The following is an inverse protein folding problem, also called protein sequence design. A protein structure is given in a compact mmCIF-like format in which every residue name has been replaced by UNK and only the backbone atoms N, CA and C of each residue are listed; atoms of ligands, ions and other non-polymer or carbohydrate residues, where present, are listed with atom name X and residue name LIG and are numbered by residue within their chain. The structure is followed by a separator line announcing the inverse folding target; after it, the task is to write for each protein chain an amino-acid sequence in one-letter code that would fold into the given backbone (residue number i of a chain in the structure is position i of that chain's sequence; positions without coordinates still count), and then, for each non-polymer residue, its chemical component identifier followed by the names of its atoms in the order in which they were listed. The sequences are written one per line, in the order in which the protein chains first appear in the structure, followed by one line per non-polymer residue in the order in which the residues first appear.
data_IF_654187321590
#
_entry.id   IF_654187321590
#
_cell.length_a   1.000
_cell.length_b   1.000
_cell.length_c   1.000
_cell.angle_alpha   90.00
_cell.angle_beta   90.00
_cell.angle_gamma   90.00
#
_symmetry.space_group_name_H-M   'P 1'
#
loop_
_entity.id
_entity.type
_entity.pdbx_description
1 polymer ?
#
# COMPACT_ATOMS: atom_id res chain seq x y z
N UNK A 1 -64.69 33.05 -51.39
CA UNK A 1 -63.44 33.25 -51.23
C UNK A 1 -63.40 32.68 -50.44
N UNK A 2 -63.16 31.22 -49.78
CA UNK A 2 -63.41 30.05 -48.98
C UNK A 2 -61.87 31.00 -47.92
N UNK A 3 -61.49 31.42 -47.14
CA UNK A 3 -60.16 31.82 -46.61
C UNK A 3 -59.39 30.50 -46.32
N UNK A 4 -58.22 30.60 -46.71
CA UNK A 4 -57.61 29.10 -46.28
C UNK A 4 -56.99 30.06 -45.09
N UNK A 5 -57.41 29.15 -43.26
CA UNK A 5 -56.65 29.43 -42.36
C UNK A 5 -55.62 28.41 -42.35
N UNK A 6 -54.34 28.81 -43.24
CA UNK A 6 -53.68 28.14 -43.20
C UNK A 6 -53.16 28.53 -41.42
N UNK A 7 -53.74 27.13 -40.81
CA UNK A 7 -53.06 27.13 -38.80
C UNK A 7 -51.51 27.08 -39.44
N UNK A 8 -50.89 27.79 -39.15
CA UNK A 8 -49.45 28.50 -39.04
C UNK A 8 -49.18 27.80 -37.72
N UNK A 9 -48.80 26.38 -37.10
CA UNK A 9 -48.23 25.60 -36.47
C UNK A 9 -47.14 26.19 -36.69
N UNK A 10 -46.54 27.88 -36.52
CA UNK A 10 -45.33 28.22 -36.33
C UNK A 10 -44.76 27.37 -35.12
N UNK A 11 -44.45 25.96 -35.00
CA UNK A 11 -43.53 25.11 -34.01
C UNK A 11 -43.18 26.52 -32.87
N UNK A 12 -42.69 26.35 -31.86
CA UNK A 12 -41.36 26.93 -31.18
C UNK A 12 -39.85 26.13 -31.57
N UNK A 13 -39.58 27.19 -31.61
CA UNK A 13 -37.90 26.48 -31.86
C UNK A 13 -37.07 26.94 -30.94
N UNK A 14 -36.02 26.44 -30.50
CA UNK A 14 -34.67 26.99 -29.26
C UNK A 14 -33.62 26.59 -30.25
N UNK A 15 -32.72 27.49 -29.74
CA UNK A 15 -31.14 27.73 -29.54
C UNK A 15 -30.48 26.63 -28.71
N UNK A 16 -29.51 26.18 -29.67
CA UNK A 16 -28.36 25.40 -28.64
C UNK A 16 -28.59 25.67 -27.03
N UNK A 17 -28.97 24.79 -25.95
CA UNK A 17 -28.46 25.20 -24.79
C UNK A 17 -27.07 25.77 -24.49
N UNK A 18 -27.01 26.04 -22.95
CA UNK A 18 -25.43 26.36 -22.53
C UNK A 18 -25.41 25.79 -21.33
N UNK A 19 -24.21 24.96 -20.95
CA UNK A 19 -23.77 23.89 -19.54
C UNK A 19 -22.63 23.42 -19.58
N UNK A 20 -22.17 23.01 -18.49
CA UNK A 20 -20.74 22.50 -18.34
C UNK A 20 -21.15 21.31 -18.45
N UNK A 21 -20.65 20.64 -19.55
CA UNK A 21 -20.57 18.76 -19.59
C UNK A 21 -19.91 18.10 -18.93
N UNK A 22 -19.03 19.13 -18.31
CA UNK A 22 -18.02 17.87 -17.42
C UNK A 22 -18.23 18.59 -15.58
N UNK A 23 -18.26 17.49 -14.62
CA UNK A 23 -18.32 17.40 -13.76
C UNK A 23 -17.30 16.77 -12.33
N UNK A 24 -17.27 16.63 -11.90
CA UNK A 24 -16.35 15.99 -10.42
C UNK A 24 -17.47 14.94 -9.90
N UNK A 25 -17.55 13.61 -9.53
CA UNK A 25 -17.98 12.78 -9.30
C UNK A 25 -18.49 13.67 -7.75
N UNK A 26 -19.78 14.03 -7.56
CA UNK A 26 -20.78 14.00 -6.25
C UNK A 26 -22.42 13.63 -5.80
N UNK A 27 -22.72 12.10 -6.72
CA UNK A 27 -23.39 11.63 -6.33
C UNK A 27 -24.70 11.46 -6.91
N UNK A 28 -24.78 12.95 -7.84
CA UNK A 28 -25.60 13.04 -8.33
C UNK A 28 -25.48 13.33 -9.90
N UNK A 29 -26.98 12.32 -10.72
CA UNK A 29 -26.50 12.46 -12.15
C UNK A 29 -27.38 13.81 -13.17
N UNK A 30 -27.71 15.06 -12.23
CA UNK A 30 -27.90 16.58 -12.31
C UNK A 30 -26.77 17.37 -13.10
N UNK A 31 -26.59 17.85 -13.92
CA UNK A 31 -25.99 18.93 -14.31
C UNK A 31 -26.20 20.30 -13.40
N UNK A 32 -25.51 20.99 -13.21
CA UNK A 32 -25.59 21.83 -11.70
C UNK A 32 -25.62 23.13 -12.57
N UNK A 33 -25.55 23.49 -13.87
CA UNK A 33 -26.43 24.88 -14.38
C UNK A 33 -26.53 24.70 -15.88
N UNK A 34 -27.65 25.15 -16.36
CA UNK A 34 -28.22 24.82 -17.58
C UNK A 34 -28.74 26.46 -17.78
N UNK A 35 -28.34 26.88 -18.93
CA UNK A 35 -29.59 27.71 -19.96
C UNK A 35 -29.93 27.60 -21.40
N UNK A 36 -31.28 27.94 -20.99
CA UNK A 36 -32.19 27.24 -22.30
C UNK A 36 -31.39 28.35 -23.30
N UNK A 37 -31.48 28.05 -24.51
CA UNK A 37 -31.33 28.34 -25.64
C UNK A 37 -32.35 29.20 -25.69
N UNK A 38 -32.24 30.49 -27.09
CA UNK A 38 -33.26 31.46 -27.36
C UNK A 38 -34.38 30.94 -27.85
N UNK A 39 -35.45 31.32 -27.62
CA UNK A 39 -36.53 31.00 -27.54
C UNK A 39 -37.40 31.45 -28.68
N UNK A 40 -37.64 31.34 -30.06
CA UNK A 40 -38.59 31.65 -31.01
C UNK A 40 -39.65 31.02 -31.53
N UNK A 41 -40.39 32.05 -32.66
CA UNK A 41 -41.98 31.44 -32.72
C UNK A 41 -42.74 31.93 -31.28
N UNK A 42 -42.76 32.34 -30.83
CA UNK A 42 -43.87 33.56 -29.67
C UNK A 42 -44.54 34.77 -30.62
N UNK A 43 -45.88 34.24 -30.78
CA UNK A 43 -46.50 35.69 -31.08
C UNK A 43 -46.70 36.64 -30.58
N UNK A 44 -46.62 37.66 -31.00
CA UNK A 44 -46.16 39.40 -30.63
C UNK A 44 -47.36 39.15 -29.41
N UNK A 45 -46.87 39.92 -28.48
CA UNK A 45 -47.43 40.07 -27.39
C UNK A 45 -47.65 39.27 -26.45
N UNK A 46 -47.73 37.83 -26.85
CA UNK A 46 -47.38 36.81 -25.91
C UNK A 46 -46.71 36.95 -25.04
N UNK A 47 -46.25 36.44 -23.59
CA UNK A 47 -45.33 36.29 -22.63
C UNK A 47 -45.09 35.44 -22.11
N UNK A 48 -43.70 34.65 -23.02
CA UNK A 48 -43.93 32.84 -22.41
C UNK A 48 -41.84 33.56 -22.21
N UNK A 49 -41.46 32.56 -21.08
CA UNK A 49 -40.25 31.71 -20.78
C UNK A 49 -39.64 30.58 -21.05
N UNK A 50 -39.01 30.22 -21.51
CA UNK A 50 -37.90 28.76 -21.12
C UNK A 50 -37.09 28.45 -20.36
N UNK A 51 -37.89 27.52 -19.51
CA UNK A 51 -36.37 27.28 -18.30
C UNK A 51 -36.14 25.69 -19.18
N UNK A 52 -34.67 25.38 -19.24
CA UNK A 52 -34.26 24.22 -18.89
C UNK A 52 -33.79 23.40 -17.62
N UNK A 53 -33.45 22.22 -17.39
CA UNK A 53 -32.94 21.63 -16.92
C UNK A 53 -32.01 19.94 -17.60
N UNK A 54 -30.98 19.51 -17.02
CA UNK A 54 -30.06 19.02 -17.56
C UNK A 54 -29.66 17.99 -16.86
N UNK A 55 -29.57 16.65 -16.99
CA UNK A 55 -29.29 15.21 -16.27
C UNK A 55 -28.12 14.07 -17.22
N UNK A 56 -27.40 13.75 -16.80
CA UNK A 56 -27.04 12.51 -17.14
C UNK A 56 -27.22 11.44 -16.93
N UNK A 57 -27.55 10.12 -17.94
CA UNK A 57 -28.13 9.09 -18.02
C UNK A 57 -27.95 8.12 -16.33
N UNK A 58 -26.65 8.50 -15.83
CA UNK A 58 -26.19 7.94 -14.62
C UNK A 58 -25.75 8.80 -13.93
N UNK A 59 -25.35 8.73 -12.60
CA UNK A 59 -24.47 9.64 -12.05
C UNK A 59 -22.72 8.76 -11.84
N UNK A 60 -22.22 7.83 -12.25
CA UNK A 60 -21.45 6.93 -12.32
C UNK A 60 -20.28 7.46 -13.83
N UNK A 61 -19.12 7.70 -12.55
CA UNK A 61 -18.08 8.28 -13.54
C UNK A 61 -17.89 7.61 -15.41
N UNK A 62 -17.87 8.62 -15.64
CA UNK A 62 -17.41 7.89 -17.65
C UNK A 62 -17.47 9.56 -17.92
N UNK A 63 -16.63 9.04 -19.57
CA UNK A 63 -16.49 10.15 -20.87
C UNK A 63 -17.57 9.35 -21.85
N UNK A 64 -18.29 10.26 -22.54
CA UNK A 64 -19.24 10.36 -23.05
C UNK A 64 -21.02 10.01 -23.08
N UNK A 65 -20.85 10.47 -22.18
CA UNK A 65 -22.09 10.42 -21.24
C UNK A 65 -23.19 11.24 -21.80
N UNK A 66 -24.96 10.67 -22.22
CA UNK A 66 -25.91 10.87 -22.56
C UNK A 66 -26.09 11.73 -21.41
N UNK A 67 -26.36 13.41 -22.11
CA UNK A 67 -26.92 14.19 -21.28
C UNK A 67 -28.34 14.73 -21.82
N UNK A 68 -29.65 14.62 -20.98
CA UNK A 68 -30.91 15.59 -22.00
C UNK A 68 -30.81 16.43 -21.16
N UNK A 69 -31.44 17.38 -22.05
CA UNK A 69 -31.79 18.73 -21.69
C UNK A 69 -32.98 18.45 -21.84
N UNK A 70 -34.19 19.11 -21.09
CA UNK A 70 -35.91 19.11 -20.60
C UNK A 70 -35.70 20.62 -20.48
N UNK A 71 -37.11 21.10 -21.36
CA UNK A 71 -37.29 22.32 -21.16
C UNK A 71 -38.89 22.58 -20.87
N UNK A 72 -38.96 23.38 -20.05
CA UNK A 72 -40.56 23.82 -19.71
C UNK A 72 -40.67 25.35 -20.10
N UNK A 73 -42.25 25.27 -20.17
CA UNK A 73 -42.70 26.79 -20.79
C UNK A 73 -43.50 27.93 -18.99
N UNK A 74 -42.86 28.93 -18.91
CA UNK A 74 -43.49 29.39 -17.63
C UNK A 74 -43.58 31.01 -18.63
N UNK A 75 -44.76 32.00 -17.69
CA UNK A 75 -45.27 32.96 -18.43
C UNK A 75 -46.92 32.81 -18.50
N UNK A 76 -47.26 34.14 -18.47
CA UNK A 76 -48.94 34.02 -18.46
C UNK A 76 -49.50 33.39 -19.91
N UNK A 77 -48.88 33.67 -20.85
CA UNK A 77 -48.79 32.65 -22.18
C UNK A 77 -48.52 31.66 -22.27
N UNK A 78 -47.76 31.07 -21.67
CA UNK A 78 -47.05 29.90 -21.37
C UNK A 78 -48.22 28.42 -22.18
N UNK A 79 -49.19 28.17 -21.44
CA UNK A 79 -50.28 27.49 -21.94
C UNK A 79 -50.99 27.38 -22.95
N UNK A 80 -50.61 28.25 -24.20
CA UNK A 80 -50.52 28.68 -25.43
C UNK A 80 -49.99 27.40 -26.67
N UNK A 81 -48.57 27.08 -26.15
CA UNK A 81 -47.71 26.46 -26.55
C UNK A 81 -47.33 24.88 -25.77
N UNK A 82 -46.50 24.63 -26.84
CA UNK A 82 -46.06 23.16 -26.18
C UNK A 82 -44.59 23.07 -26.05
N UNK A 83 -43.83 23.10 -24.86
CA UNK A 83 -42.86 22.86 -24.55
C UNK A 83 -41.68 22.51 -26.08
N UNK A 84 -40.59 22.64 -26.40
CA UNK A 84 -39.93 22.28 -27.08
C UNK A 84 -39.04 20.97 -26.84
N UNK A 85 -39.11 20.13 -27.75
CA UNK A 85 -38.47 18.81 -28.10
C UNK A 85 -37.33 18.61 -26.98
N UNK A 86 -37.15 17.78 -25.58
CA UNK A 86 -35.70 17.85 -25.58
C UNK A 86 -34.35 17.57 -26.42
N UNK A 87 -33.41 17.93 -25.88
CA UNK A 87 -32.02 17.61 -26.81
C UNK A 87 -31.00 16.89 -25.93
N UNK A 88 -30.89 15.73 -26.77
CA UNK A 88 -29.73 15.15 -26.16
C UNK A 88 -28.44 15.35 -26.77
N UNK A 89 -27.11 15.29 -25.97
CA UNK A 89 -25.91 15.34 -26.19
C UNK A 89 -25.28 14.04 -25.66
N UNK A 90 -23.86 13.78 -26.41
CA UNK A 90 -23.17 12.26 -25.90
C UNK A 90 -22.08 12.73 -25.45
N UNK A 91 -21.39 14.28 -25.02
CA UNK A 91 -20.50 14.48 -24.37
C UNK A 91 -20.18 14.99 -23.07
N UNK A 92 -21.01 14.42 -22.41
CA UNK A 92 -21.21 14.45 -20.90
C UNK A 92 -19.84 13.77 -20.37
N UNK A 93 -19.32 14.31 -19.42
CA UNK A 93 -17.87 13.46 -18.74
C UNK A 93 -18.27 14.10 -16.84
N UNK A 94 -17.99 12.88 -16.46
CA UNK A 94 -18.09 12.71 -14.97
C UNK A 94 -16.88 12.29 -14.53
N UNK A 95 -15.86 12.95 -13.95
CA UNK A 95 -14.66 12.63 -13.27
C UNK A 95 -14.88 12.06 -11.76
N UNK A 96 -13.68 11.27 -11.66
CA UNK A 96 -13.68 10.27 -10.67
C UNK A 96 -13.38 11.55 -9.73
N UNK A 97 -14.48 11.05 -8.43
CA UNK A 97 -13.64 11.92 -7.20
C UNK A 97 -12.25 12.09 -6.03
N UNK A 98 -11.34 12.40 -5.66
CA UNK A 98 -10.60 11.97 -5.50
C UNK A 98 -10.62 11.96 -3.83
N UNK A 99 -10.42 10.88 -3.25
CA UNK A 99 -10.69 10.56 -1.83
C UNK A 99 -8.76 11.31 -1.31
N UNK A 100 -9.19 11.21 0.36
CA UNK A 100 -8.03 11.16 1.07
C UNK A 100 -8.42 10.03 2.19
N UNK A 101 -7.36 9.69 2.26
CA UNK A 101 -7.01 8.75 3.64
C UNK A 101 -5.89 9.13 5.21
N UNK A 102 -6.58 8.58 6.11
CA UNK A 102 -5.64 8.95 7.17
C UNK A 102 -4.39 8.15 7.47
N UNK A 103 -3.49 8.49 7.63
CA UNK A 103 -2.09 8.14 7.64
C UNK A 103 -1.84 6.32 8.10
N UNK A 104 -1.62 5.76 7.01
CA UNK A 104 -1.79 3.97 7.59
C UNK A 104 -0.70 3.76 8.18
N UNK A 105 -1.16 2.79 9.08
CA UNK A 105 -0.22 1.72 10.51
C UNK A 105 0.68 1.14 9.49
N UNK A 106 1.91 1.03 9.45
CA UNK A 106 2.74 -0.34 9.11
C UNK A 106 3.75 -0.94 10.42
N UNK A 107 3.36 -2.04 10.62
CA UNK A 107 4.62 -2.97 11.66
C UNK A 107 5.39 -2.91 11.35
N UNK A 108 6.36 -2.58 11.80
CA UNK A 108 7.61 -3.18 12.10
C UNK A 108 7.59 -4.66 12.09
N UNK A 109 8.81 -5.69 11.68
CA UNK A 109 9.15 -7.25 11.74
C UNK A 109 10.51 -7.28 11.89
N UNK A 110 10.52 -8.43 12.24
CA UNK A 110 11.98 -8.60 12.44
C UNK A 110 12.49 -9.97 10.95
N UNK A 111 13.55 -9.87 10.60
CA UNK A 111 14.28 -10.26 9.71
C UNK A 111 13.71 -11.67 9.27
N UNK A 112 13.13 -11.74 8.09
CA UNK A 112 12.41 -12.78 7.41
C UNK A 112 13.02 -13.06 6.09
N UNK A 113 13.84 -12.02 5.71
CA UNK A 113 14.59 -12.18 3.89
C UNK A 113 13.21 -11.89 3.21
N UNK A 114 11.99 -11.43 3.61
CA UNK A 114 11.11 -10.42 2.57
C UNK A 114 11.09 -9.13 2.81
N UNK A 115 10.57 -8.79 1.65
CA UNK A 115 10.05 -7.55 1.33
C UNK A 115 8.85 -6.97 1.34
N UNK A 116 7.75 -7.66 2.11
CA UNK A 116 6.72 -8.07 2.57
C UNK A 116 6.35 -7.08 4.10
N UNK A 117 5.52 -5.87 3.91
CA UNK A 117 5.10 -5.37 5.08
C UNK A 117 3.59 -5.75 5.40
N UNK A 118 3.75 -5.40 6.35
CA UNK A 118 2.23 -5.64 7.07
C UNK A 118 1.52 -4.16 7.49
N UNK A 119 0.43 -3.72 6.66
CA UNK A 119 0.09 -2.71 6.61
C UNK A 119 -1.55 -2.66 6.81
N UNK A 120 -2.02 -1.88 7.51
CA UNK A 120 -3.48 -1.85 8.09
C UNK A 120 -3.54 -0.02 7.31
N UNK A 121 -5.08 -0.33 6.31
CA UNK A 121 -5.09 0.95 5.73
C UNK A 121 -6.05 2.10 6.70
N UNK A 122 -5.56 3.46 6.44
CA UNK A 122 -6.14 4.48 7.60
C UNK A 122 -7.94 4.50 6.88
N UNK A 123 -8.57 5.27 7.53
CA UNK A 123 -10.03 5.98 7.45
C UNK A 123 -10.05 6.10 6.13
N UNK A 124 -11.01 6.28 5.05
CA UNK A 124 -11.25 7.60 3.86
C UNK A 124 -11.80 8.53 4.16
N UNK A 125 -11.60 9.26 3.41
CA UNK A 125 -12.36 10.52 4.01
C UNK A 125 -12.92 11.25 2.54
N UNK A 126 -13.90 11.75 2.42
CA UNK A 126 -14.49 12.20 0.80
C UNK A 126 -15.20 11.56 0.38
N UNK A 127 -15.66 10.61 0.98
CA UNK A 127 -17.07 9.72 0.11
C UNK A 127 -18.25 10.34 0.59
N UNK A 128 -18.85 10.52 -0.64
CA UNK A 128 -20.52 11.11 -0.92
C UNK A 128 -21.46 10.20 -0.19
N UNK A 129 -21.95 10.93 0.26
CA UNK A 129 -23.53 10.40 1.26
C UNK A 129 -22.95 9.08 1.87
N UNK A 130 -24.02 7.89 0.77
CA UNK A 130 -23.93 6.78 1.59
C UNK A 130 -23.41 5.59 0.82
N UNK A 131 -22.83 6.11 -0.11
CA UNK A 131 -22.01 5.27 -1.31
C UNK A 131 -21.01 4.33 -0.49
N UNK A 132 -21.12 3.28 -1.18
CA UNK A 132 -20.28 1.90 -0.16
C UNK A 132 -19.23 1.76 -1.23
N UNK A 133 -17.90 2.09 0.13
CA UNK A 133 -16.85 2.34 -0.83
C UNK A 133 -15.61 2.15 0.28
N UNK A 134 -14.88 0.56 0.52
CA UNK A 134 -13.98 0.14 1.16
C UNK A 134 -12.32 0.51 0.54
N UNK A 135 -11.34 0.51 1.47
CA UNK A 135 -10.60 0.41 0.97
C UNK A 135 -9.59 -0.82 1.66
N UNK A 136 -8.62 -1.53 1.03
CA UNK A 136 -7.37 -2.07 1.68
C UNK A 136 -5.71 -1.98 1.39
N UNK A 137 -5.04 -2.09 1.50
CA UNK A 137 -3.62 -1.54 1.45
C UNK A 137 -2.95 -2.78 1.70
N UNK A 138 -1.78 -3.05 0.89
CA UNK A 138 -1.02 -3.63 0.43
C UNK A 138 0.70 -2.71 0.94
N UNK A 139 1.41 -3.49 1.04
CA UNK A 139 2.88 -2.80 1.54
C UNK A 139 4.05 -3.42 1.40
N UNK A 140 5.39 -2.79 0.72
CA UNK A 140 6.49 -3.64 0.34
C UNK A 140 7.50 -2.12 0.97
N UNK A 141 8.23 -2.87 1.72
CA UNK A 141 10.11 -2.57 2.11
C UNK A 141 10.62 -2.41 0.33
N UNK A 142 11.68 -1.23 0.54
CA UNK A 142 12.73 -1.13 -0.28
C UNK A 142 13.50 -2.45 -0.46
N UNK A 143 13.78 -3.16 0.52
CA UNK A 143 14.78 -4.41 0.26
C UNK A 143 14.70 -4.88 2.24
N UNK A 144 15.19 -5.92 1.92
CA UNK A 144 14.75 -6.83 3.37
C UNK A 144 15.57 -7.02 4.02
N UNK A 145 16.47 -5.75 3.99
CA UNK A 145 18.10 -5.62 5.10
C UNK A 145 17.59 -5.38 6.50
N UNK A 146 18.26 -5.19 7.35
CA UNK A 146 18.24 -5.22 8.37
C UNK A 146 18.24 -2.91 8.61
N UNK A 147 17.19 -2.54 9.44
CA UNK A 147 17.52 -1.41 9.56
C UNK A 147 15.66 -0.74 9.93
N UNK A 148 16.51 0.68 11.01
CA UNK A 148 15.49 1.43 11.06
C UNK A 148 14.65 2.49 10.31
N UNK A 149 13.56 2.75 10.57
CA UNK A 149 12.87 3.65 9.56
C UNK A 149 12.51 3.75 8.14
N UNK A 150 12.92 2.38 7.67
CA UNK A 150 12.80 1.84 6.46
C UNK A 150 11.25 2.20 5.33
N UNK A 151 11.79 2.68 4.38
CA UNK A 151 10.30 3.10 3.26
C UNK A 151 9.46 1.75 2.88
N UNK A 152 8.56 2.30 3.11
CA UNK A 152 7.16 1.13 2.80
C UNK A 152 6.67 2.08 2.12
N UNK A 153 6.55 1.46 0.44
CA UNK A 153 5.57 1.72 -0.28
C UNK A 153 4.08 1.08 -0.20
N UNK A 154 3.12 1.99 0.01
CA UNK A 154 1.82 1.42 0.37
C UNK A 154 0.96 1.61 -0.69
N UNK A 155 0.63 0.75 -1.35
CA UNK A 155 -0.64 0.70 -2.40
C UNK A 155 -1.90 0.40 -1.84
N UNK A 156 -2.98 1.34 -2.17
CA UNK A 156 -4.57 0.63 -1.92
C UNK A 156 -5.23 0.38 -3.00
N UNK A 157 -6.05 -0.74 -2.64
CA UNK A 157 -7.22 -0.92 -3.63
C UNK A 157 -8.91 -0.61 -3.06
N UNK A 158 -9.71 0.23 -3.48
CA UNK A 158 -10.84 0.47 -3.44
C UNK A 158 -11.45 -0.54 -3.59
N UNK A 159 -12.92 -0.84 -3.48
CA UNK A 159 -13.75 -1.92 -3.63
C UNK A 159 -15.32 -1.53 -2.97
N UNK A 160 -16.03 -1.76 -3.10
CA UNK A 160 -17.40 -2.20 -3.26
C UNK A 160 -17.90 -1.29 -4.33
N UNK A 161 -19.65 -0.76 -4.21
CA UNK A 161 -20.61 -1.00 -5.37
C UNK A 161 -19.98 0.65 -6.16
N UNK A 162 -19.65 1.61 -5.46
CA UNK A 162 -19.71 3.40 -5.86
C UNK A 162 -18.15 3.28 -6.11
N UNK A 163 -16.88 2.20 -5.94
CA UNK A 163 -15.29 2.48 -5.88
C UNK A 163 -15.10 2.81 -6.90
N UNK A 164 -15.54 2.40 -8.57
CA UNK A 164 -15.37 3.03 -9.61
C UNK A 164 -15.47 5.12 -9.91
N UNK A 165 -16.01 5.43 -8.51
CA UNK A 165 -16.52 6.92 -9.11
C UNK A 165 -15.06 7.49 -8.13
N UNK A 166 -14.42 7.04 -7.59
CA UNK A 166 -13.27 7.61 -7.03
C UNK A 166 -12.18 7.08 -6.82
N UNK A 167 -11.16 8.08 -6.89
CA UNK A 167 -9.48 7.55 -7.13
C UNK A 167 -8.78 7.64 -5.58
N UNK A 168 -7.82 7.52 -5.51
CA UNK A 168 -6.96 7.07 -4.09
C UNK A 168 -5.75 7.19 -4.56
N UNK A 169 -4.96 7.89 -4.06
CA UNK A 169 -3.30 8.21 -4.68
C UNK A 169 -2.80 7.28 -3.15
N UNK A 170 -1.97 6.25 -4.02
CA UNK A 170 -0.78 5.30 -3.25
C UNK A 170 -0.18 6.77 -2.52
N UNK A 171 0.67 5.62 -1.14
CA UNK A 171 1.41 6.76 0.11
C UNK A 171 2.86 5.70 0.17
N UNK A 172 3.34 6.53 1.06
CA UNK A 172 4.75 5.67 1.71
C UNK A 172 5.01 5.72 3.36
N UNK A 173 5.16 4.88 4.00
CA UNK A 173 5.52 4.81 5.61
C UNK A 173 6.69 4.56 5.65
N UNK A 174 7.16 4.44 6.89
CA UNK A 174 8.30 4.16 7.70
C UNK A 174 7.64 3.04 8.89
N UNK A 175 8.67 2.02 8.65
CA UNK A 175 8.50 0.75 9.50
C UNK A 175 10.21 0.34 9.84
N UNK A 176 10.33 -0.44 11.32
CA UNK A 176 11.72 -1.03 11.32
C UNK A 176 11.62 -2.70 10.59
N UNK A 177 12.91 -3.16 10.23
CA UNK A 177 13.50 -4.31 9.95
C UNK A 177 14.22 -4.90 11.53
N UNK A 178 14.28 -5.47 12.36
CA UNK A 178 15.05 -5.72 13.02
C UNK A 178 15.41 -7.28 12.81
N UNK A 179 16.91 -6.57 13.43
CA UNK A 179 18.08 -8.24 13.22
C UNK A 179 17.39 -9.26 14.33
N UNK A 180 17.96 -10.68 14.24
CA UNK A 180 17.39 -11.97 14.86
C UNK A 180 18.75 -11.66 15.91
N UNK A 181 18.59 -11.81 17.51
CA UNK A 181 19.18 -12.08 18.39
C UNK A 181 19.47 -13.45 18.02
N UNK A 182 21.01 -13.66 17.98
CA UNK A 182 21.82 -15.41 17.98
C UNK A 182 21.34 -15.59 19.46
N UNK A 183 20.75 -17.21 19.20
CA UNK A 183 21.10 -17.46 20.80
C UNK A 183 22.03 -18.72 20.73
N UNK A 184 22.75 -18.93 22.24
CA UNK A 184 23.92 -19.86 22.01
C UNK A 184 23.38 -21.41 21.93
N UNK A 185 24.36 -21.90 21.82
CA UNK A 185 24.02 -23.82 21.38
C UNK A 185 25.19 -24.45 21.18
N UNK A 186 24.64 -25.87 21.20
CA UNK A 186 26.04 -26.60 21.38
C UNK A 186 27.13 -26.41 20.24
N UNK A 187 28.23 -26.23 20.53
CA UNK A 187 29.33 -25.86 20.15
C UNK A 187 29.84 -27.28 19.02
N UNK A 188 29.52 -28.51 19.22
CA UNK A 188 30.10 -29.75 18.54
C UNK A 188 31.44 -30.27 18.68
N UNK A 189 32.22 -29.50 19.21
CA UNK A 189 33.66 -29.32 19.49
C UNK A 189 34.35 -30.20 19.43
N UNK A 190 35.27 -31.38 19.06
CA UNK A 190 35.74 -32.48 19.70
C UNK A 190 36.64 -31.88 21.19
N UNK A 191 36.62 -33.06 21.86
CA UNK A 191 37.79 -32.80 22.95
C UNK A 191 39.33 -33.16 22.38
N UNK A 192 40.32 -32.73 23.16
CA UNK A 192 41.62 -33.03 22.35
C UNK A 192 41.96 -34.24 22.61
N UNK A 193 42.26 -34.83 21.40
CA UNK A 193 42.92 -36.65 22.37
C UNK A 193 44.36 -36.72 21.83
N UNK A 194 44.99 -36.78 23.02
CA UNK A 194 46.47 -37.03 22.62
C UNK A 194 47.01 -37.66 21.58
N UNK A 195 48.28 -37.29 20.70
CA UNK A 195 48.83 -37.73 19.81
C UNK A 195 47.96 -37.40 18.07
N UNK A 196 46.39 -36.84 18.15
CA UNK A 196 46.47 -35.88 17.22
C UNK A 196 45.91 -34.28 17.05
N UNK A 197 46.23 -33.83 15.92
CA UNK A 197 46.53 -32.71 15.66
C UNK A 197 44.93 -32.05 15.86
N UNK A 198 44.89 -30.55 16.24
CA UNK A 198 43.62 -29.63 16.46
C UNK A 198 42.85 -29.35 15.22
N UNK A 199 41.22 -30.17 15.56
CA UNK A 199 40.71 -29.79 14.73
C UNK A 199 40.20 -28.51 14.53
N UNK A 200 40.70 -27.42 13.65
CA UNK A 200 40.03 -26.54 13.38
C UNK A 200 39.08 -26.06 12.02
N UNK A 201 37.91 -26.85 11.85
CA UNK A 201 37.09 -26.63 11.10
C UNK A 201 36.13 -25.64 11.37
N UNK A 202 35.26 -25.12 10.48
CA UNK A 202 34.44 -23.95 10.92
C UNK A 202 33.26 -24.66 11.40
N UNK A 203 32.56 -24.47 12.81
CA UNK A 203 31.56 -24.33 13.44
C UNK A 203 30.11 -23.91 12.41
N UNK A 204 28.96 -24.36 12.59
CA UNK A 204 27.92 -23.57 12.08
C UNK A 204 26.44 -24.01 13.46
N UNK A 205 25.57 -22.54 13.44
CA UNK A 205 24.72 -22.58 14.43
C UNK A 205 23.80 -22.08 13.17
N UNK A 206 22.36 -21.85 14.33
CA UNK A 206 21.49 -21.15 13.41
C UNK A 206 21.56 -19.47 13.63
N UNK A 207 22.31 -18.96 12.70
CA UNK A 207 21.62 -17.47 12.92
C UNK A 207 23.87 -17.36 12.16
N UNK A 208 24.49 -17.85 12.47
CA UNK A 208 26.27 -17.77 12.51
C UNK A 208 26.83 -19.46 12.24
N UNK A 209 28.32 -18.40 11.52
CA UNK A 209 29.29 -19.60 11.25
C UNK A 209 30.36 -19.08 12.73
N UNK A 210 31.03 -20.08 13.33
CA UNK A 210 32.48 -19.71 13.84
C UNK A 210 33.82 -20.66 13.30
N UNK A 211 34.87 -19.57 13.56
CA UNK A 211 36.09 -20.38 13.59
C UNK A 211 36.87 -20.62 14.20
N UNK A 212 37.39 -21.79 14.81
CA UNK A 212 38.26 -22.28 15.71
C UNK A 212 39.21 -22.26 15.53
N UNK A 213 40.47 -21.24 16.66
CA UNK A 213 41.58 -21.33 17.04
C UNK A 213 42.13 -21.91 18.30
N UNK A 214 42.70 -22.63 18.25
CA UNK A 214 43.27 -23.72 19.24
C UNK A 214 44.82 -22.91 20.37
N UNK A 215 44.63 -22.98 20.97
CA UNK A 215 46.04 -22.70 21.77
C UNK A 215 45.94 -23.39 23.46
N UNK A 216 47.78 -23.31 23.52
CA UNK A 216 47.92 -24.37 24.24
C UNK A 216 49.33 -25.25 23.33
N UNK A 217 50.38 -25.81 24.60
CA UNK A 217 51.47 -26.36 23.50
C UNK A 217 51.76 -27.69 23.17
N UNK A 218 52.16 -27.97 21.49
CA UNK A 218 51.52 -28.80 20.63
C UNK A 218 52.87 -29.50 21.11
N UNK A 219 53.22 -30.66 20.44
CA UNK A 219 54.45 -31.60 20.73
C UNK A 219 54.69 -31.54 19.13
N UNK A 220 56.23 -31.61 18.89
CA UNK A 220 57.26 -31.73 17.47
C UNK A 220 56.45 -31.72 16.79
N UNK A 221 55.14 -32.45 16.35
CA UNK A 221 54.52 -33.00 15.52
C UNK A 221 53.19 -32.11 15.24
N UNK A 222 52.84 -31.17 16.16
CA UNK A 222 51.85 -30.21 16.05
C UNK A 222 50.25 -31.01 16.59
N UNK A 223 51.04 -32.12 17.07
CA UNK A 223 49.60 -32.44 18.16
C UNK A 223 49.30 -32.45 19.42
N UNK A 224 48.48 -32.56 19.91
CA UNK A 224 48.08 -32.79 21.61
C UNK A 224 48.64 -33.33 22.33
N UNK A 225 49.97 -33.07 23.68
CA UNK A 225 50.02 -34.03 24.43
C UNK A 225 49.66 -34.11 26.04
N UNK A 226 49.81 -35.25 27.10
CA UNK A 226 49.34 -35.06 27.93
C UNK A 226 49.52 -33.83 28.98
N UNK A 227 49.16 -33.35 30.03
CA UNK A 227 49.31 -32.59 31.11
C UNK A 227 48.80 -31.14 30.80
N UNK A 228 48.57 -31.09 29.64
CA UNK A 228 48.22 -29.49 29.60
C UNK A 228 47.09 -28.85 29.11
N UNK A 229 46.59 -27.55 29.09
CA UNK A 229 45.46 -27.11 29.01
C UNK A 229 45.87 -26.74 27.37
N UNK A 230 44.71 -26.73 26.72
CA UNK A 230 44.14 -26.70 25.43
C UNK A 230 42.69 -25.54 25.57
N UNK A 231 42.75 -24.28 24.88
CA UNK A 231 41.78 -23.45 24.48
C UNK A 231 41.50 -23.22 23.25
N UNK A 232 39.92 -23.90 22.98
CA UNK A 232 39.66 -23.30 21.62
C UNK A 232 38.92 -22.03 21.91
N UNK A 233 39.11 -20.98 21.14
CA UNK A 233 38.47 -19.83 20.74
C UNK A 233 37.86 -19.94 19.84
N UNK A 234 36.67 -19.40 19.78
CA UNK A 234 35.39 -19.73 18.80
C UNK A 234 35.11 -18.38 18.45
N UNK A 235 35.33 -18.00 16.77
CA UNK A 235 35.05 -16.39 17.03
C UNK A 235 33.50 -16.20 15.74
N UNK A 236 32.69 -15.93 16.16
CA UNK A 236 31.42 -15.80 15.87
C UNK A 236 31.13 -14.94 14.58
N UNK A 237 30.72 -14.91 13.37
CA UNK A 237 30.42 -14.46 12.12
C UNK A 237 28.88 -14.60 12.15
N UNK A 238 27.76 -13.32 12.46
CA UNK A 238 26.64 -13.15 12.48
C UNK A 238 26.23 -13.62 10.78
N UNK A 239 25.26 -14.39 10.83
CA UNK A 239 24.70 -14.51 8.90
C UNK A 239 24.00 -13.30 8.78
N UNK A 240 23.45 -12.95 7.59
CA UNK A 240 22.32 -11.46 7.07
C UNK A 240 21.39 -11.53 8.19
N UNK A 241 21.21 -10.63 8.69
CA UNK A 241 19.58 -10.18 9.30
C UNK A 241 19.87 -10.71 10.74
N UNK A 242 21.05 -11.34 11.37
CA UNK A 242 21.44 -11.95 12.37
C UNK A 242 22.16 -11.09 13.31
N UNK A 243 22.05 -10.96 14.57
CA UNK A 243 23.16 -9.97 15.74
C UNK A 243 23.50 -10.91 16.80
N UNK A 244 24.55 -10.40 17.37
CA UNK A 244 24.83 -10.62 18.59
C UNK A 244 24.48 -9.99 19.99
N UNK A 245 23.88 -8.64 19.22
CA UNK A 245 23.18 -8.08 20.22
C UNK A 245 21.54 -9.31 21.06
N UNK A 246 21.74 -9.01 22.17
CA UNK A 246 21.07 -10.07 22.88
C UNK A 246 21.80 -11.44 23.11
N UNK A 247 22.63 -11.68 23.03
CA UNK A 247 23.08 -13.20 23.46
C UNK A 247 23.44 -12.91 24.39
N UNK A 248 22.95 -14.34 25.43
CA UNK A 248 23.22 -14.18 26.99
C UNK A 248 24.50 -14.87 27.15
N UNK A 249 24.85 -14.63 27.91
CA UNK A 249 26.23 -14.37 29.07
C UNK A 249 26.38 -16.41 28.82
N UNK A 250 27.13 -16.95 28.73
CA UNK A 250 27.34 -18.39 28.97
C UNK A 250 26.37 -19.22 28.47
N UNK A 251 26.23 -19.29 27.20
CA UNK A 251 24.66 -19.37 26.22
C UNK A 251 25.07 -20.84 25.90
N UNK A 252 26.67 -20.79 25.49
CA UNK A 252 26.39 -22.45 24.54
C UNK A 252 26.99 -23.18 25.54
N UNK A 253 26.93 -24.62 24.52
CA UNK A 253 27.61 -25.72 25.29
C UNK A 253 28.06 -26.81 24.50
N UNK A 254 28.92 -27.53 25.43
CA UNK A 254 29.99 -28.34 24.32
C UNK A 254 30.02 -30.05 24.90
N UNK A 255 29.18 -30.55 24.38
CA UNK A 255 29.15 -31.76 24.87
C UNK A 255 30.26 -32.81 24.47
N UNK A 256 31.12 -32.47 24.48
CA UNK A 256 32.57 -33.43 24.36
C UNK A 256 33.49 -33.33 25.99
N UNK A 257 32.95 -32.12 26.38
CA UNK A 257 33.73 -31.63 27.55
C UNK A 257 33.89 -30.06 27.91
N UNK A 258 35.08 -30.01 28.70
CA UNK A 258 35.88 -28.65 28.83
C UNK A 258 34.88 -27.25 29.50
N UNK A 259 35.30 -26.40 29.66
CA UNK A 259 33.98 -25.14 30.34
C UNK A 259 34.19 -24.56 29.10
N UNK A 260 32.83 -23.91 28.93
CA UNK A 260 32.47 -22.86 27.95
C UNK A 260 32.04 -21.62 28.62
N UNK A 261 32.68 -20.43 28.05
CA UNK A 261 32.44 -19.25 28.62
C UNK A 261 32.29 -18.32 27.26
N UNK A 262 31.40 -17.27 27.45
CA UNK A 262 30.90 -16.31 26.92
C UNK A 262 30.33 -15.57 27.22
N UNK A 263 30.63 -14.07 26.50
CA UNK A 263 30.49 -12.36 26.99
C UNK A 263 28.89 -12.11 26.75
N UNK A 264 28.42 -11.75 27.65
CA UNK A 264 26.94 -10.93 26.95
C UNK A 264 27.43 -9.88 25.34
N UNK A 265 26.66 -10.56 24.31
CA UNK A 265 26.82 -9.76 22.64
C UNK A 265 28.16 -10.43 22.24
N UNK A 266 28.84 -11.04 23.01
CA UNK A 266 30.42 -11.17 22.28
C UNK A 266 30.52 -12.17 21.35
N UNK A 267 31.28 -11.70 20.70
CA UNK A 267 31.42 -12.77 19.02
C UNK A 267 32.34 -13.59 19.25
N UNK A 268 32.62 -13.53 20.68
CA UNK A 268 34.06 -14.81 21.10
C UNK A 268 32.95 -15.90 22.06
N UNK A 269 33.40 -17.10 21.75
CA UNK A 269 33.43 -18.08 22.65
C UNK A 269 34.29 -19.32 23.14
N UNK A 270 34.60 -19.29 24.46
CA UNK A 270 35.96 -20.12 24.93
C UNK A 270 35.90 -21.35 25.33
N UNK A 271 36.30 -22.18 24.93
CA UNK A 271 36.30 -24.06 25.26
C UNK A 271 37.25 -24.31 26.00
N UNK A 272 37.78 -23.84 27.37
CA UNK A 272 38.57 -24.93 27.92
C UNK A 272 39.11 -26.20 28.12
N UNK A 273 39.62 -27.04 28.01
CA UNK A 273 40.31 -28.20 28.56
C UNK A 273 41.42 -28.87 29.01
N UNK A 274 41.16 -29.81 30.49
CA UNK A 274 42.55 -30.16 30.54
C UNK A 274 42.34 -31.48 30.67
N UNK A 275 43.55 -31.25 29.74
CA UNK A 275 44.10 -32.77 29.48
C UNK A 275 45.00 -33.64 30.68
N UNK A 276 44.47 -35.10 30.91
CA UNK A 276 45.24 -35.80 31.70
C UNK A 276 46.44 -36.47 31.21
#
# INVERSE_FOLDING_TARGET
MKEMWEDENSGLTIAAPTFNATKVYDGANTVATVAAGELTGVAEGDIVTVNATATYDNADVGNGKTITVSYTLSGADAGKYSAPAPTLLTTGEITAKALTIAVPAVASKEYDGTTTATVTAGALTGVVGSDTVTVSATGTFADANVGAGKTVAVAYTLAGAQAGNYTLANDTATADITAIAIVGAELGLTAPVIGEAPVTSSITGTGYTGTVNWTGTLDGDGKFQSGQVYTATVTLTPATGYTLTGLLENSFTNTSGGTVTNAVDSATVTVTFTTL
#
